data_IF_176951996265
#
_entry.id   IF_176951996265
#
_cell.length_a   1.000
_cell.length_b   1.000
_cell.length_c   1.000
_cell.angle_alpha   90.00
_cell.angle_beta   90.00
_cell.angle_gamma   90.00
#
_symmetry.space_group_name_H-M   'P 1'
#
loop_
_entity.id
_entity.type
_entity.pdbx_description
1 polymer ?
#
# COMPACT_ATOMS: atom_id res chain seq x y z
N UNK A 1 34.41 -3.05 10.06
CA UNK A 1 34.11 -2.75 8.99
C UNK A 1 33.10 -0.96 9.56
N UNK A 2 33.43 0.12 8.50
CA UNK A 2 32.95 1.16 9.04
C UNK A 2 31.25 0.90 8.85
N UNK A 3 30.29 1.19 9.28
CA UNK A 3 29.01 1.55 9.34
C UNK A 3 28.50 2.24 7.95
N UNK A 4 27.75 2.17 7.41
CA UNK A 4 26.96 2.90 6.60
C UNK A 4 26.12 3.97 7.28
N UNK A 5 26.59 5.23 7.13
CA UNK A 5 26.22 6.25 8.46
C UNK A 5 25.08 6.49 7.70
N UNK A 6 23.73 7.30 8.18
CA UNK A 6 22.79 8.00 7.77
C UNK A 6 23.62 9.46 7.07
N UNK A 7 23.25 10.43 6.42
CA UNK A 7 23.78 12.01 6.43
C UNK A 7 23.06 12.58 8.03
N UNK A 8 24.32 13.26 8.39
CA UNK A 8 24.10 14.67 9.13
C UNK A 8 23.26 14.95 9.37
N UNK A 9 21.97 15.52 8.16
CA UNK A 9 20.69 15.90 8.15
C UNK A 9 19.99 14.94 8.09
N UNK A 10 19.88 13.61 8.19
CA UNK A 10 18.76 12.35 8.53
C UNK A 10 19.03 12.12 9.92
N UNK A 11 20.26 12.05 10.42
CA UNK A 11 20.34 11.99 11.96
C UNK A 11 18.98 13.21 12.98
N UNK A 12 19.39 14.22 12.30
CA UNK A 12 18.95 15.96 12.67
C UNK A 12 17.39 15.47 12.95
N UNK A 13 16.89 15.37 11.35
CA UNK A 13 15.72 15.25 11.24
C UNK A 13 15.12 13.82 12.03
N UNK A 14 15.59 12.53 12.23
CA UNK A 14 15.12 11.39 12.88
C UNK A 14 14.87 11.56 14.60
N UNK A 15 16.07 12.43 14.89
CA UNK A 15 15.79 12.56 16.46
C UNK A 15 15.07 13.71 16.70
N UNK A 16 14.72 14.80 15.70
CA UNK A 16 13.90 16.04 15.53
C UNK A 16 11.79 15.28 15.47
N UNK A 17 12.24 14.35 15.05
CA UNK A 17 10.60 13.65 14.48
C UNK A 17 10.18 12.74 15.52
N UNK A 18 11.36 11.89 16.36
CA UNK A 18 11.60 11.51 17.47
C UNK A 18 10.94 12.13 18.87
N UNK A 19 11.74 13.30 18.97
CA UNK A 19 11.57 14.29 20.16
C UNK A 19 9.97 15.26 20.14
N UNK A 20 9.58 15.09 18.36
CA UNK A 20 7.84 15.51 18.37
C UNK A 20 6.97 14.75 19.18
N UNK A 21 7.19 13.15 18.63
CA UNK A 21 6.72 11.86 19.28
C UNK A 21 6.51 11.87 20.60
N UNK A 22 7.64 11.82 20.98
CA UNK A 22 7.99 12.23 22.42
C UNK A 22 6.89 13.46 23.41
N UNK A 23 7.58 14.13 22.77
CA UNK A 23 6.69 15.44 23.53
C UNK A 23 4.98 15.40 23.08
N UNK A 24 4.27 15.00 22.27
CA UNK A 24 3.14 14.49 21.78
C UNK A 24 2.21 13.35 22.56
N UNK A 25 3.04 12.40 22.39
CA UNK A 25 2.50 10.63 22.91
C UNK A 25 2.76 10.28 24.41
N UNK A 26 3.77 11.02 24.82
CA UNK A 26 4.70 10.81 26.30
C UNK A 26 5.88 10.33 25.79
N UNK A 27 6.66 10.60 27.13
CA UNK A 27 8.08 9.87 26.80
C UNK A 27 8.65 8.24 27.66
N UNK A 28 7.00 8.20 28.61
CA UNK A 28 6.96 7.04 28.69
C UNK A 28 7.40 5.57 27.99
N UNK A 29 6.16 5.90 26.80
CA UNK A 29 6.29 4.52 25.93
C UNK A 29 7.53 4.57 25.33
N UNK A 30 8.44 5.28 25.12
CA UNK A 30 9.55 5.40 24.41
C UNK A 30 10.69 4.79 24.95
N UNK A 31 10.67 4.92 26.69
CA UNK A 31 11.48 4.50 27.64
C UNK A 31 11.07 3.06 28.60
N UNK A 32 10.11 2.78 28.78
CA UNK A 32 9.08 1.94 29.26
C UNK A 32 8.81 0.71 28.91
N UNK A 33 8.23 1.24 27.47
CA UNK A 33 7.90 -0.07 26.66
C UNK A 33 8.99 -1.33 26.44
N UNK A 34 8.34 -2.81 26.24
CA UNK A 34 9.19 -3.60 26.30
C UNK A 34 9.69 -3.35 24.35
N UNK A 35 10.72 -4.12 23.91
CA UNK A 35 11.22 -3.80 22.99
C UNK A 35 10.42 -5.37 22.26
N UNK A 36 9.77 -5.51 21.04
CA UNK A 36 9.18 -6.36 20.50
C UNK A 36 9.82 -7.10 19.96
N UNK A 37 10.14 -7.95 20.74
CA UNK A 37 11.15 -9.52 20.03
C UNK A 37 10.02 -10.19 19.27
N UNK A 38 9.81 -10.95 18.00
CA UNK A 38 9.68 -11.99 16.79
C UNK A 38 9.84 -13.30 17.58
N UNK A 39 8.99 -13.36 19.14
CA UNK A 39 8.74 -15.02 19.48
C UNK A 39 7.90 -15.17 20.28
N UNK A 40 7.38 -16.29 21.26
CA UNK A 40 6.61 -16.43 21.84
C UNK A 40 5.81 -15.89 22.92
N UNK A 41 7.07 -15.02 23.81
CA UNK A 41 6.87 -14.09 24.87
C UNK A 41 5.55 -12.92 24.34
N UNK A 42 6.33 -12.77 23.30
CA UNK A 42 5.26 -11.31 22.93
C UNK A 42 4.11 -11.69 21.45
N UNK A 43 4.29 -12.69 21.04
CA UNK A 43 3.72 -13.16 20.27
C UNK A 43 3.10 -14.99 20.13
N UNK A 44 2.07 -15.31 21.75
CA UNK A 44 1.90 -16.42 22.59
C UNK A 44 0.58 -17.33 21.70
N UNK A 45 -0.40 -16.24 20.17
CA UNK A 45 -1.19 -16.85 19.79
C UNK A 45 -1.11 -17.67 18.66
N UNK A 46 -1.29 -18.69 18.78
CA UNK A 46 -1.07 -19.57 17.46
C UNK A 46 -1.51 -18.74 16.33
N UNK A 47 -0.49 -19.11 15.95
CA UNK A 47 -0.73 -18.30 13.95
C UNK A 47 -1.33 -18.59 13.22
N UNK A 48 -2.40 -18.54 12.88
CA UNK A 48 -2.85 -18.80 11.49
C UNK A 48 -2.33 -18.74 10.30
N UNK A 49 -2.38 -19.18 9.13
CA UNK A 49 -1.77 -18.97 7.92
C UNK A 49 -2.97 -18.26 7.30
N UNK A 50 -3.88 -17.45 7.55
CA UNK A 50 -5.04 -17.08 6.82
C UNK A 50 -5.27 -15.27 7.65
N UNK A 51 -6.50 -14.08 6.90
CA UNK A 51 -6.58 -13.53 7.64
C UNK A 51 -6.86 -12.88 8.87
N UNK A 52 -7.43 -14.44 9.70
CA UNK A 52 -7.70 -14.45 11.04
C UNK A 52 -6.66 -14.41 11.96
N UNK A 53 -5.34 -14.79 11.35
CA UNK A 53 -4.09 -14.94 11.84
C UNK A 53 -3.34 -13.28 11.68
N UNK A 54 -3.60 -12.86 10.83
CA UNK A 54 -3.00 -11.54 10.65
C UNK A 54 -4.15 -10.52 11.30
N UNK A 55 -5.11 -10.61 11.42
CA UNK A 55 -5.90 -9.75 12.60
C UNK A 55 -5.53 -9.85 13.85
N UNK A 56 -5.32 -10.96 14.31
CA UNK A 56 -4.81 -11.73 15.63
C UNK A 56 -3.51 -10.75 15.80
N UNK A 57 -2.53 -10.81 15.34
CA UNK A 57 -1.38 -10.42 15.52
C UNK A 57 -1.52 -8.60 15.35
N UNK A 58 -2.49 -7.92 13.80
CA UNK A 58 -2.92 -6.58 14.50
C UNK A 58 -3.32 -6.41 15.69
N UNK A 59 -4.32 -7.17 16.02
CA UNK A 59 -4.67 -6.46 17.30
C UNK A 59 -3.76 -5.83 18.26
N UNK A 60 -2.94 -7.75 19.05
CA UNK A 60 -1.83 -7.90 19.73
C UNK A 60 -1.12 -6.42 19.68
N UNK A 61 -0.85 -5.92 18.10
CA UNK A 61 0.33 -4.42 18.22
C UNK A 61 -0.41 -3.46 18.51
N UNK A 62 -1.74 -3.22 18.37
CA UNK A 62 -2.70 -2.38 18.98
C UNK A 62 -2.91 -2.56 19.97
N UNK A 63 -3.04 -3.35 21.20
CA UNK A 63 -3.06 -3.19 22.38
C UNK A 63 -1.62 -3.01 22.68
N UNK A 64 -0.47 -3.45 22.28
CA UNK A 64 0.94 -3.31 22.71
C UNK A 64 1.18 -1.93 22.60
N UNK A 65 0.77 -0.78 21.29
CA UNK A 65 0.26 0.37 20.96
C UNK A 65 -0.24 1.28 22.34
N UNK A 66 -1.47 0.46 23.28
CA UNK A 66 -2.36 1.25 23.81
C UNK A 66 -3.10 1.55 23.58
N UNK A 67 -3.35 0.79 22.51
CA UNK A 67 -5.27 0.99 21.78
C UNK A 67 -5.88 -0.10 21.92
N UNK A 68 -6.36 -0.11 22.90
CA UNK A 68 -7.63 -1.13 23.29
C UNK A 68 -9.05 -0.92 22.93
N UNK A 69 -9.07 0.02 21.87
CA UNK A 69 -10.85 0.96 22.19
C UNK A 69 -11.10 0.84 20.67
N UNK A 70 -10.27 0.21 19.81
CA UNK A 70 -9.99 0.02 18.24
C UNK A 70 -10.14 -1.59 18.08
N UNK A 71 -11.41 -2.27 16.81
CA UNK A 71 -11.24 -3.78 16.83
C UNK A 71 -10.41 -3.52 15.41
N UNK A 72 -9.75 -5.18 14.72
CA UNK A 72 -9.12 -4.59 13.85
C UNK A 72 -10.09 -5.15 12.96
N UNK A 73 -10.77 -5.33 11.01
CA UNK A 73 -11.22 -4.95 10.13
C UNK A 73 -10.24 -5.83 8.73
N UNK A 74 -9.79 -6.57 8.63
CA UNK A 74 -8.67 -7.17 7.68
C UNK A 74 -9.52 -7.39 6.43
N UNK A 75 -9.30 -6.89 5.24
CA UNK A 75 -10.16 -6.97 3.92
C UNK A 75 -8.99 -7.29 3.12
N UNK A 76 -9.80 -8.55 2.34
CA UNK A 76 -8.95 -9.42 2.01
C UNK A 76 -8.60 -9.30 0.52
N UNK A 77 -8.05 -8.51 0.11
CA UNK A 77 -7.93 -7.97 -1.90
C UNK A 77 -7.01 -8.97 -2.13
N UNK A 78 -7.04 -10.07 -1.49
CA UNK A 78 -5.91 -11.33 -2.34
C UNK A 78 -6.54 -11.67 -3.61
N UNK A 79 -6.01 -11.62 -4.88
CA UNK A 79 -6.29 -12.15 -6.46
C UNK A 79 -6.91 -13.60 -5.73
N UNK A 80 -7.77 -13.76 -6.56
CA UNK A 80 -8.60 -15.09 -6.10
C UNK A 80 -7.79 -16.77 -6.83
N UNK A 81 -6.85 -16.59 -7.92
CA UNK A 81 -5.84 -17.45 -8.54
C UNK A 81 -4.60 -16.61 -8.47
N UNK A 82 -3.55 -16.68 -7.54
CA UNK A 82 -2.24 -17.19 -8.12
C UNK A 82 -1.94 -18.06 -8.81
N UNK A 83 -1.41 -17.93 -9.85
CA UNK A 83 -0.43 -19.13 -10.68
C UNK A 83 0.90 -18.95 -9.88
N UNK A 84 1.01 -20.02 -9.27
CA UNK A 84 2.15 -20.26 -8.64
C UNK A 84 3.47 -20.14 -9.07
N UNK A 85 3.83 -19.50 -10.24
CA UNK A 85 5.25 -19.10 -11.30
C UNK A 85 6.31 -18.88 -10.36
N UNK A 86 6.60 -18.66 -9.39
CA UNK A 86 7.52 -17.89 -8.64
C UNK A 86 8.42 -19.35 -7.89
N UNK A 87 9.55 -19.01 -7.28
CA UNK A 87 10.12 -19.69 -6.75
C UNK A 87 9.75 -19.69 -5.33
N UNK A 88 10.13 -18.56 -4.59
CA UNK A 88 9.56 -17.47 -3.41
C UNK A 88 8.20 -17.53 -3.59
N UNK A 89 7.76 -17.47 -2.41
CA UNK A 89 6.39 -17.46 -1.27
C UNK A 89 6.33 -15.84 -1.34
N UNK A 90 5.64 -15.32 -1.78
CA UNK A 90 5.55 -13.87 -1.65
C UNK A 90 5.71 -13.00 -0.16
N UNK A 91 6.04 -12.16 0.18
CA UNK A 91 5.93 -11.30 1.18
C UNK A 91 4.54 -11.02 1.36
N UNK A 92 4.62 -10.99 2.74
CA UNK A 92 3.34 -10.29 3.32
C UNK A 92 3.15 -9.12 3.18
N UNK A 93 2.08 -8.18 2.53
CA UNK A 93 2.03 -6.94 2.21
C UNK A 93 0.32 -6.97 3.08
N UNK A 94 0.29 -5.65 3.41
CA UNK A 94 -0.91 -5.34 4.61
C UNK A 94 -1.06 -3.82 4.04
N UNK A 95 -1.92 -3.17 4.23
CA UNK A 95 -1.80 -1.63 4.11
C UNK A 95 -3.47 -1.18 4.95
N UNK A 96 -2.39 -0.37 5.98
CA UNK A 96 -3.75 0.81 6.91
C UNK A 96 -4.61 1.52 5.69
N UNK A 97 -5.76 1.80 5.50
CA UNK A 97 -6.49 2.32 4.85
C UNK A 97 -7.06 3.28 5.74
N UNK A 98 -7.71 3.31 6.75
CA UNK A 98 -8.65 4.43 7.65
C UNK A 98 -9.18 3.73 9.05
N UNK A 99 -9.52 4.49 10.09
CA UNK A 99 -10.02 4.22 11.34
C UNK A 99 -11.32 4.40 10.63
N UNK A 100 -12.55 3.23 10.77
CA UNK A 100 -14.26 3.29 10.67
C UNK A 100 -14.83 3.91 11.82
N UNK A 101 -14.90 4.76 12.07
CA UNK A 101 -15.76 5.43 13.27
C UNK A 101 -17.17 4.89 13.05
N UNK A 102 -17.73 4.79 12.44
CA UNK A 102 -19.56 4.48 12.06
C UNK A 102 -19.70 3.16 12.82
N UNK A 103 -20.83 3.36 14.20
CA UNK A 103 -21.50 2.15 15.27
C UNK A 103 -20.26 1.65 16.16
N UNK A 104 -18.90 0.74 15.81
CA UNK A 104 -18.11 0.36 16.41
C UNK A 104 -16.48 0.71 15.48
N UNK A 105 -15.81 1.34 16.12
CA UNK A 105 -14.42 1.87 15.99
C UNK A 105 -13.55 0.63 15.73
N UNK A 106 -13.93 0.28 14.24
CA UNK A 106 -12.66 -0.53 13.65
C UNK A 106 -11.23 0.14 12.93
N UNK A 107 -9.86 -0.10 12.65
CA UNK A 107 -8.94 0.06 11.96
C UNK A 107 -9.29 -1.29 10.31
N UNK A 108 -9.43 -0.59 9.46
CA UNK A 108 -9.17 -1.02 8.20
C UNK A 108 -7.80 -1.61 7.45
N UNK A 109 -7.69 -2.56 7.35
CA UNK A 109 -6.34 -3.53 6.97
C UNK A 109 -6.47 -4.04 5.59
N UNK A 110 -6.09 -3.72 4.91
CA UNK A 110 -5.96 -4.23 2.99
C UNK A 110 -4.77 -5.26 2.69
N UNK A 111 -5.48 -6.96 3.17
CA UNK A 111 -3.97 -7.59 2.86
C UNK A 111 -3.74 -7.46 1.31
N UNK A 112 -2.76 -7.38 0.58
CA UNK A 112 -2.72 -7.86 -0.70
C UNK A 112 -1.77 -8.93 -1.09
N UNK A 113 -0.89 -9.41 0.15
CA UNK A 113 -0.06 -10.88 -0.10
C UNK A 113 -0.06 -11.59 1.43
N UNK A 114 -0.07 -12.62 1.37
CA UNK A 114 0.19 -13.72 2.60
C UNK A 114 1.24 -14.59 2.57
N UNK A 115 2.63 -14.19 2.53
CA UNK A 115 3.63 -14.69 3.21
C UNK A 115 3.87 -15.69 4.47
N UNK A 116 5.24 -15.92 4.48
CA UNK A 116 5.52 -17.05 5.78
C UNK A 116 4.92 -16.09 7.10
N UNK A 117 4.89 -16.85 8.35
CA UNK A 117 4.68 -16.81 9.39
C UNK A 117 5.68 -15.25 9.98
N UNK A 118 6.79 -15.17 9.86
CA UNK A 118 7.84 -14.34 10.20
C UNK A 118 7.45 -13.34 9.52
N UNK A 119 6.73 -13.42 8.39
CA UNK A 119 6.64 -11.69 7.53
C UNK A 119 5.77 -11.09 7.97
N UNK A 120 4.90 -11.84 9.05
CA UNK A 120 2.94 -10.60 9.30
C UNK A 120 3.85 -10.02 10.05
N UNK A 121 4.68 -9.91 11.26
CA UNK A 121 5.07 -8.38 12.53
C UNK A 121 5.73 -7.47 11.74
N UNK A 122 6.66 -7.69 11.27
CA UNK A 122 7.44 -6.88 10.30
C UNK A 122 6.34 -6.12 9.42
N UNK A 123 5.65 -6.85 8.89
CA UNK A 123 4.64 -6.09 7.82
C UNK A 123 3.29 -5.40 8.11
N UNK A 124 2.83 -5.79 9.80
CA UNK A 124 2.15 -4.94 10.41
C UNK A 124 2.70 -3.51 11.44
N UNK A 125 4.59 -3.76 11.72
CA UNK A 125 4.75 -3.14 12.26
C UNK A 125 4.74 -1.68 12.44
N UNK A 126 4.72 -1.67 10.64
CA UNK A 126 5.01 -0.18 10.29
C UNK A 126 3.12 0.53 10.00
N UNK A 127 2.30 -0.40 9.49
CA UNK A 127 0.66 0.10 9.25
C UNK A 127 0.43 0.42 11.11
N UNK A 128 0.44 -0.34 12.32
CA UNK A 128 0.12 -0.50 13.65
C UNK A 128 1.03 1.12 13.83
N UNK A 129 2.19 1.52 13.32
CA UNK A 129 2.69 2.78 13.72
C UNK A 129 1.70 3.63 13.01
N UNK A 130 1.33 4.12 11.84
CA UNK A 130 0.44 4.53 11.08
C UNK A 130 -0.86 4.80 11.64
N UNK A 131 -1.38 3.55 12.51
CA UNK A 131 -2.59 3.62 12.43
C UNK A 131 -2.68 4.69 14.28
N UNK A 132 -1.17 4.21 14.88
CA UNK A 132 -0.92 5.18 16.10
C UNK A 132 -1.29 6.27 16.18
N UNK A 133 -0.26 6.56 14.72
CA UNK A 133 -0.32 8.22 14.83
C UNK A 133 -1.34 8.94 14.73
N UNK A 134 -2.34 8.47 13.78
CA UNK A 134 -3.99 8.98 13.01
C UNK A 134 -4.83 8.75 14.05
N UNK A 135 -5.01 7.79 15.09
CA UNK A 135 -5.94 7.08 16.35
C UNK A 135 -5.04 8.57 17.20
N UNK A 136 -4.02 8.87 17.42
CA UNK A 136 -3.82 9.95 18.25
C UNK A 136 -3.47 11.68 17.72
N UNK A 137 -3.99 11.61 16.47
CA UNK A 137 -4.15 12.63 15.62
C UNK A 137 -2.44 13.46 15.54
N UNK A 138 -1.49 12.83 15.60
CA UNK A 138 -0.04 13.40 15.95
C UNK A 138 0.38 13.64 14.01
N UNK A 139 -0.23 13.39 13.52
CA UNK A 139 0.03 14.21 11.92
C UNK A 139 0.27 15.45 11.99
N UNK A 140 1.00 15.91 11.47
CA UNK A 140 1.31 17.04 11.21
C UNK A 140 0.10 18.00 10.50
N UNK A 141 -0.93 18.98 10.62
CA UNK A 141 -1.53 18.92 9.92
C UNK A 141 -0.99 19.44 8.44
N UNK A 142 -1.32 19.04 7.27
CA UNK A 142 -0.66 19.52 6.10
C UNK A 142 -0.82 20.72 6.02
N UNK A 143 0.44 21.14 6.38
CA UNK A 143 0.76 22.43 6.04
C UNK A 143 2.68 22.47 5.91
N UNK A 144 2.65 22.02 4.67
CA UNK A 144 4.04 22.93 4.10
C UNK A 144 3.47 23.63 2.39
N UNK A 145 3.38 24.56 2.82
CA UNK A 145 2.38 25.29 1.16
C UNK A 145 3.21 25.62 0.11
N UNK A 146 4.77 25.68 0.57
CA UNK A 146 5.62 26.27 -0.22
C UNK A 146 6.98 26.06 -0.58
N UNK A 147 7.12 23.95 -0.77
CA UNK A 147 8.19 23.38 -1.66
C UNK A 147 7.62 23.05 -2.60
N UNK A 148 7.21 23.56 -4.11
CA UNK A 148 7.15 23.16 -5.39
C UNK A 148 8.31 22.29 -6.08
N UNK A 149 7.69 21.28 -6.91
CA UNK A 149 8.68 20.74 -8.18
C UNK A 149 8.63 19.06 -8.01
N UNK A 150 8.03 18.38 -7.14
CA UNK A 150 7.21 17.09 -7.63
C UNK A 150 5.49 16.75 -7.16
N UNK A 151 5.28 15.78 -8.20
CA UNK A 151 4.03 15.80 -8.14
C UNK A 151 4.09 15.29 -6.53
N UNK A 152 2.86 16.35 -6.05
CA UNK A 152 2.79 15.90 -4.45
C UNK A 152 2.29 15.12 -4.01
N UNK A 153 2.00 14.16 -4.42
CA UNK A 153 1.71 12.77 -3.77
C UNK A 153 2.15 11.69 -3.86
N UNK A 154 3.57 12.15 -4.25
CA UNK A 154 4.37 11.02 -4.11
C UNK A 154 5.19 11.10 -2.95
N UNK A 155 5.61 12.55 -2.61
CA UNK A 155 6.76 13.10 -1.52
C UNK A 155 5.74 12.90 -0.33
N UNK A 156 4.57 13.17 -0.67
CA UNK A 156 3.50 13.16 0.65
C UNK A 156 3.75 11.62 1.47
N UNK A 157 3.43 10.88 0.40
CA UNK A 157 3.36 8.83 0.99
C UNK A 157 4.90 8.49 1.23
N UNK A 158 5.87 9.02 1.10
CA UNK A 158 7.13 8.87 1.38
C UNK A 158 7.83 9.29 2.79
N UNK A 159 7.44 10.72 2.74
CA UNK A 159 7.43 11.14 4.02
C UNK A 159 6.47 10.59 5.28
N UNK A 160 5.53 10.33 5.01
CA UNK A 160 4.33 9.61 5.95
C UNK A 160 5.02 8.40 6.48
N UNK A 161 5.56 7.56 5.18
CA UNK A 161 5.69 6.28 5.37
C UNK A 161 7.06 6.40 6.61
N UNK A 162 7.88 7.10 5.96
CA UNK A 162 9.17 7.72 7.26
C UNK A 162 8.76 7.57 8.49
N UNK A 163 7.98 8.85 8.62
CA UNK A 163 7.21 8.97 10.03
C UNK A 163 6.26 7.76 10.81
N UNK A 164 6.21 7.31 10.05
CA UNK A 164 5.02 5.76 10.44
C UNK A 164 6.62 4.73 11.10
N UNK A 165 7.81 4.74 10.35
CA UNK A 165 9.04 3.78 10.84
C UNK A 165 9.28 4.89 12.14
N UNK A 166 9.36 5.96 12.52
CA UNK A 166 9.88 6.42 13.51
C UNK A 166 8.85 5.94 14.95
N UNK A 167 7.78 6.08 14.55
CA UNK A 167 6.54 5.73 15.47
C UNK A 167 6.54 3.98 15.85
N UNK A 168 7.13 3.27 14.73
CA UNK A 168 6.86 1.91 15.25
C UNK A 168 8.22 2.19 16.71
N UNK A 169 10.01 3.02 15.62
CA UNK A 169 10.48 2.74 17.01
C UNK A 169 9.89 3.47 17.97
N UNK A 170 9.20 4.40 18.43
CA UNK A 170 8.86 5.01 19.67
C UNK A 170 7.70 3.81 20.05
N UNK A 171 7.38 2.78 19.57
CA UNK A 171 6.81 2.28 19.75
C UNK A 171 6.85 1.04 20.84
N UNK A 172 8.30 0.76 20.29
CA UNK A 172 9.60 -0.45 21.11
C UNK A 172 9.27 -1.68 19.51
N UNK A 173 8.66 -1.30 18.26
CA UNK A 173 8.52 -2.11 17.88
C UNK A 173 10.54 -1.89 16.72
N UNK A 174 11.12 -2.06 16.85
CA UNK A 174 12.31 -1.21 16.32
C UNK A 174 13.22 -2.63 15.75
N UNK A 175 13.28 -3.78 16.47
CA UNK A 175 13.71 -5.17 16.44
C UNK A 175 13.06 -5.34 14.99
N UNK A 176 11.72 -5.26 14.79
CA UNK A 176 10.74 -5.90 13.69
C UNK A 176 11.07 -5.26 12.94
N UNK A 177 10.76 -3.72 13.04
CA UNK A 177 11.08 -2.73 11.88
C UNK A 177 12.59 -3.02 11.65
N UNK A 178 13.37 -3.24 12.07
CA UNK A 178 14.65 -3.41 11.47
C UNK A 178 15.25 -4.79 10.28
N UNK A 179 14.59 -5.56 10.94
CA UNK A 179 14.55 -6.71 10.29
C UNK A 179 13.66 -6.37 8.84
N UNK A 180 12.37 -5.74 9.15
CA UNK A 180 11.64 -5.12 7.82
C UNK A 180 12.09 -4.07 6.60
N UNK A 181 13.28 -3.37 7.43
CA UNK A 181 13.88 -2.50 6.73
C UNK A 181 14.62 -2.94 5.50
N UNK A 182 15.41 -3.97 5.58
CA UNK A 182 16.10 -4.98 4.36
C UNK A 182 15.82 -6.27 4.64
N UNK A 183 14.40 -6.52 3.49
CA UNK A 183 14.17 -8.45 3.38
C UNK A 183 15.26 -8.86 2.09
N UNK A 184 15.87 -9.77 2.51
CA UNK A 184 16.56 -10.55 1.12
C UNK A 184 16.51 -11.94 1.56
N UNK A 185 15.60 -12.07 0.25
CA UNK A 185 15.61 -13.51 -0.13
C UNK A 185 16.38 -14.03 -1.25
N UNK A 186 16.73 -15.24 -0.99
CA UNK A 186 17.59 -16.08 -2.11
C UNK A 186 16.96 -17.40 -2.11
N UNK A 187 16.23 -17.86 -3.42
CA UNK A 187 16.01 -19.58 -3.30
C UNK A 187 16.70 -20.10 -5.18
N UNK A 188 17.34 -20.96 -4.84
CA UNK A 188 18.22 -21.80 -6.10
C UNK A 188 16.49 -22.94 -5.88
N UNK A 189 16.78 -22.88 -7.45
CA UNK A 189 15.97 -24.63 -7.60
C UNK A 189 16.70 -24.84 -8.90
N UNK A 190 17.20 -26.59 -9.22
CA UNK A 190 17.19 -27.15 -10.13
C UNK A 190 15.99 -27.57 -10.98
N UNK A 191 15.21 -27.22 -12.22
CA UNK A 191 14.55 -28.10 -12.82
C UNK A 191 15.20 -28.50 -14.13
N UNK A 192 15.41 -29.71 -13.98
CA UNK A 192 16.28 -30.02 -14.92
C UNK A 192 17.47 -30.31 -15.00
N UNK A 193 18.00 -29.83 -16.33
CA UNK A 193 19.69 -29.01 -16.60
C UNK A 193 19.79 -27.88 -15.68
N UNK A 194 18.62 -26.90 -15.90
CA UNK A 194 18.90 -25.42 -15.90
C UNK A 194 18.78 -25.35 -14.31
N UNK A 195 19.44 -24.46 -13.43
CA UNK A 195 19.40 -23.46 -12.31
C UNK A 195 19.07 -22.93 -12.58
N UNK A 196 17.64 -22.38 -11.79
CA UNK A 196 16.96 -20.96 -11.62
C UNK A 196 17.45 -20.21 -10.31
N UNK A 197 17.57 -19.46 -9.97
CA UNK A 197 17.99 -18.41 -9.15
C UNK A 197 16.80 -17.56 -8.77
N UNK A 198 15.91 -17.13 -7.81
CA UNK A 198 15.08 -16.26 -7.84
C UNK A 198 15.86 -15.50 -6.62
N UNK A 199 15.98 -13.93 -6.49
CA UNK A 199 16.51 -12.93 -5.51
C UNK A 199 15.48 -12.05 -5.02
N UNK A 200 14.96 -11.99 -4.25
CA UNK A 200 13.95 -11.02 -3.95
C UNK A 200 14.60 -10.09 -2.46
N UNK A 201 14.06 -8.55 -3.25
CA UNK A 201 14.58 -7.57 -2.45
C UNK A 201 13.84 -6.52 -2.31
N UNK A 202 13.50 -6.77 -1.14
CA UNK A 202 11.88 -5.88 -0.60
C UNK A 202 12.20 -4.96 0.85
N UNK A 203 11.41 -3.61 0.95
CA UNK A 203 11.63 -3.10 1.85
C UNK A 203 10.67 -2.79 2.15
N UNK A 204 10.32 -3.26 3.95
CA UNK A 204 8.69 -2.04 4.38
C UNK A 204 9.13 -1.07 5.35
N UNK A 205 8.23 -0.34 5.23
CA UNK A 205 8.57 1.09 5.94
C UNK A 205 8.97 2.38 5.17
N UNK A 206 9.01 2.97 5.44
CA UNK A 206 9.55 4.54 4.58
C UNK A 206 10.94 4.74 4.71
N UNK A 207 11.53 4.09 6.07
CA UNK A 207 13.39 4.26 6.22
C UNK A 207 14.14 3.44 5.64
N UNK A 208 15.38 4.06 5.27
CA UNK A 208 16.50 2.58 5.09
C UNK A 208 16.79 2.35 6.31
N UNK A 209 17.20 0.84 5.97
CA UNK A 209 17.73 -0.09 7.53
C UNK A 209 18.59 0.82 7.95
N UNK A 210 19.78 1.40 7.49
CA UNK A 210 20.38 2.07 8.39
C UNK A 210 19.66 3.12 9.24
N UNK A 211 18.86 4.49 8.87
CA UNK A 211 18.02 4.93 9.59
C UNK A 211 17.72 4.49 10.97
N UNK A 212 16.79 3.43 10.30
CA UNK A 212 16.22 1.96 11.54
C UNK A 212 17.48 1.80 12.41
N UNK A 213 18.35 1.45 12.49
CA UNK A 213 19.46 0.93 12.95
C UNK A 213 19.93 2.36 13.92
N UNK A 214 20.25 3.41 13.16
CA UNK A 214 20.30 4.24 13.98
C UNK A 214 19.83 4.81 15.30
N UNK A 215 17.97 4.36 14.92
CA UNK A 215 16.77 5.15 16.12
C UNK A 215 16.77 3.63 16.71
N UNK A 216 17.24 2.72 16.97
CA UNK A 216 17.16 1.64 17.43
C UNK A 216 18.36 1.16 18.73
N UNK A 217 19.69 1.96 17.71
CA UNK A 217 20.76 2.26 18.77
C UNK A 217 20.50 3.66 19.91
N UNK A 218 19.88 4.95 18.98
CA UNK A 218 19.74 5.82 19.97
C UNK A 218 18.43 5.55 20.97
N UNK A 219 17.40 4.40 20.76
CA UNK A 219 16.34 3.86 21.76
C UNK A 219 17.01 2.99 22.97
N UNK A 220 18.34 2.54 22.34
CA UNK A 220 18.81 1.71 23.73
C UNK A 220 19.59 2.25 24.58
N UNK A 221 20.66 3.54 23.86
CA UNK A 221 21.28 4.52 24.62
C UNK A 221 20.65 5.38 25.25
N UNK A 222 19.19 6.15 24.98
CA UNK A 222 19.02 6.04 25.76
C UNK A 222 18.00 5.62 27.13
N UNK A 223 17.97 4.29 26.75
CA UNK A 223 17.32 4.05 27.81
C UNK A 223 18.57 3.19 28.66
N UNK A 224 19.72 3.29 28.44
CA UNK A 224 20.48 2.85 29.09
C UNK A 224 20.49 1.18 29.45
N UNK A 225 20.85 0.90 28.27
CA UNK A 225 20.50 -0.72 27.81
C UNK A 225 22.02 -1.33 28.32
N UNK A 226 21.78 -2.46 29.27
CA UNK A 226 23.08 -3.04 29.51
C UNK A 226 23.77 -4.56 28.08
N UNK A 227 24.83 -4.74 28.28
CA UNK A 227 25.45 -5.73 27.36
C UNK A 227 24.66 -6.97 27.18
N UNK A 228 23.87 -7.54 28.41
CA UNK A 228 22.87 -8.16 28.15
C UNK A 228 21.53 -8.09 26.89
N UNK A 229 21.00 -6.85 27.77
CA UNK A 229 19.98 -6.55 26.60
C UNK A 229 20.50 -6.22 25.22
N UNK A 230 21.62 -5.65 25.30
CA UNK A 230 22.23 -5.29 23.65
C UNK A 230 22.32 -6.85 22.71
N UNK A 231 23.08 -7.48 23.58
CA UNK A 231 23.47 -9.02 23.10
C UNK A 231 21.56 -9.48 22.61
N UNK A 232 20.83 -9.34 23.45
CA UNK A 232 19.68 -9.89 23.10
C UNK A 232 18.89 -9.52 22.15
N UNK A 233 19.07 -8.27 21.77
CA UNK A 233 18.60 -7.18 20.71
C UNK A 233 19.37 -7.65 19.17
N UNK A 234 20.39 -8.02 19.50
CA UNK A 234 21.50 -8.70 18.39
C UNK A 234 20.99 -9.69 17.66
N UNK A 235 20.90 -10.79 18.65
CA UNK A 235 20.43 -11.91 18.68
C UNK A 235 19.51 -11.89 17.42
N UNK A 236 18.18 -11.04 17.30
CA UNK A 236 16.91 -11.16 17.07
C UNK A 236 17.03 -10.28 15.01
N UNK A 237 18.45 -9.65 15.26
CA UNK A 237 18.91 -8.64 13.79
C UNK A 237 19.59 -9.95 12.95
N UNK A 238 19.34 -9.32 11.61
CA UNK A 238 19.96 -10.09 10.46
C UNK A 238 21.09 -9.53 10.90
N UNK A 239 22.33 -10.57 10.49
CA UNK A 239 23.71 -9.83 10.70
C UNK A 239 24.26 -8.74 10.33
N UNK A 240 23.67 -7.84 9.32
CA UNK A 240 24.17 -6.79 9.07
C UNK A 240 23.49 -5.56 9.92
N UNK A 241 22.48 -5.63 10.16
CA UNK A 241 21.59 -5.27 10.75
C UNK A 241 21.98 -4.54 12.44
N UNK A 242 22.48 -5.90 12.84
CA UNK A 242 23.43 -6.28 14.30
C UNK A 242 24.69 -5.43 14.31
N UNK A 243 25.24 -5.76 13.18
CA UNK A 243 26.80 -4.91 13.00
C UNK A 243 26.48 -3.57 13.29
N UNK A 244 25.19 -3.01 12.57
CA UNK A 244 24.95 -1.28 11.79
C UNK A 244 24.62 -0.56 13.42
N UNK A 245 23.67 -1.69 14.14
CA UNK A 245 23.22 -1.25 15.47
C UNK A 245 24.19 -1.31 16.51
N UNK A 246 25.41 -2.07 16.47
CA UNK A 246 26.02 -2.11 17.54
C UNK A 246 27.19 -0.80 17.36
N UNK A 247 27.46 -0.69 15.93
CA UNK A 247 28.35 0.51 15.13
C UNK A 247 27.82 1.29 15.91
N UNK A 248 26.67 2.12 15.73
CA UNK A 248 25.78 3.18 16.48
C UNK A 248 25.83 2.93 17.83
N UNK A 249 25.07 2.25 18.82
CA UNK A 249 25.73 2.40 20.00
C UNK A 249 27.48 2.59 20.37
N UNK A 250 27.94 2.02 19.90
CA UNK A 250 29.72 2.32 20.21
C UNK A 250 29.66 3.65 20.05
N UNK A 251 29.31 4.41 19.04
CA UNK A 251 29.01 5.65 18.50
C UNK A 251 28.58 6.56 19.26
N UNK A 252 27.58 6.65 19.57
CA UNK A 252 26.35 7.12 20.80
C UNK A 252 26.92 7.19 22.28
N UNK A 253 28.11 6.20 22.51
CA UNK A 253 28.73 5.87 23.85
C UNK A 253 28.86 7.30 24.51
N UNK A 254 28.38 7.34 25.51
CA UNK A 254 28.48 8.61 26.37
C UNK A 254 27.80 10.30 26.09
N UNK A 255 26.93 9.95 25.22
CA UNK A 255 26.09 10.91 24.92
C UNK A 255 24.52 10.70 25.39
N UNK A 256 24.14 9.51 25.87
CA UNK A 256 23.16 9.23 27.06
C UNK A 256 22.41 10.59 27.57
N UNK A 257 22.75 11.37 28.19
CA UNK A 257 22.06 12.09 28.81
C UNK A 257 21.77 13.58 27.94
N UNK A 258 22.75 13.70 26.90
CA UNK A 258 22.57 14.55 25.87
C UNK A 258 21.14 14.03 25.30
N UNK A 259 20.88 13.22 24.41
CA UNK A 259 20.36 12.30 23.62
C UNK A 259 18.97 12.42 24.25
N UNK A 260 18.88 12.00 25.90
CA UNK A 260 17.77 12.18 27.04
C UNK A 260 17.21 13.80 26.51
N UNK A 261 18.22 15.00 26.99
CA UNK A 261 17.63 16.14 26.75
C UNK A 261 16.95 16.79 25.57
N UNK A 262 17.91 16.16 24.66
CA UNK A 262 17.35 16.11 22.95
C UNK A 262 16.24 15.95 22.86
N UNK A 263 15.62 14.46 23.01
CA UNK A 263 14.18 14.08 23.23
C UNK A 263 13.44 14.31 24.29
N UNK A 264 13.52 15.23 25.30
CA UNK A 264 12.30 15.37 26.18
C UNK A 264 12.57 14.05 26.88
N UNK A 265 13.50 13.23 27.54
CA UNK A 265 13.07 12.32 28.30
C UNK A 265 13.62 12.32 29.52
N UNK A 266 12.94 12.54 30.89
CA UNK A 266 13.44 12.47 32.23
C UNK A 266 14.76 11.62 32.23
N UNK A 267 16.00 11.82 33.40
CA UNK A 267 17.06 10.98 33.93
C UNK A 267 16.38 9.59 34.52
N UNK A 268 16.78 8.79 34.04
CA UNK A 268 16.33 7.07 34.09
C UNK A 268 16.07 7.41 35.90
N UNK A 269 16.61 7.83 36.72
CA UNK A 269 16.40 7.94 38.16
C UNK A 269 15.02 8.19 38.77
N UNK A 270 14.08 9.04 37.82
CA UNK A 270 12.50 9.28 37.48
C UNK A 270 11.82 8.73 36.54
N UNK A 271 12.35 7.42 36.79
CA UNK A 271 11.46 6.62 35.73
C UNK A 271 10.64 5.62 36.81
N UNK A 272 9.36 5.44 36.42
CA UNK A 272 8.54 4.47 37.13
C UNK A 272 9.28 2.94 36.41
N UNK A 273 8.81 2.08 37.19
CA UNK A 273 8.87 0.88 36.59
C UNK A 273 8.72 0.47 35.44
N UNK A 274 9.43 -0.76 34.38
CA UNK A 274 9.29 -0.44 33.21
C UNK A 274 8.27 -1.38 32.82
N UNK A 275 7.86 -1.30 31.87
CA UNK A 275 6.02 -2.15 31.56
C UNK A 275 6.42 -3.44 31.22
N UNK A 276 5.69 -4.56 32.37
CA UNK A 276 5.77 -5.93 31.34
C UNK A 276 4.76 -6.31 30.02
N UNK A 277 5.35 -6.95 28.94
CA UNK A 277 4.79 -7.54 28.03
C UNK A 277 3.16 -8.15 28.47
N UNK A 278 2.42 -7.53 27.71
CA UNK A 278 1.16 -8.66 27.78
C UNK A 278 1.24 -10.25 26.97
N UNK A 279 1.61 -10.99 28.06
CA UNK A 279 1.74 -11.82 27.42
C UNK A 279 1.14 -13.08 27.37
N UNK A 280 -0.30 -12.82 27.68
CA UNK A 280 -1.75 -13.63 27.69
C UNK A 280 -2.22 -13.71 26.57
N UNK A 281 -2.60 -14.93 25.91
CA UNK A 281 -3.14 -15.30 24.69
C UNK A 281 -4.08 -14.22 24.63
N UNK A 282 -4.56 -13.64 23.61
CA UNK A 282 -5.54 -12.71 23.36
C UNK A 282 -7.02 -13.93 23.40
N UNK A 283 -7.52 -13.51 24.25
CA UNK A 283 -8.90 -14.44 23.89
C UNK A 283 -10.13 -13.72 22.75
N UNK A 284 -10.59 -15.12 22.12
CA UNK A 284 -11.54 -14.56 20.98
C UNK A 284 -12.45 -14.09 21.91
N UNK A 285 -12.68 -12.87 22.09
CA UNK A 285 -13.14 -11.80 22.41
C UNK A 285 -15.12 -11.95 21.44
N UNK A 286 -16.20 -12.59 22.61
CA UNK A 286 -17.28 -12.49 21.71
C UNK A 286 -17.89 -11.08 21.64
N UNK A 287 -16.75 -9.95 21.08
CA UNK A 287 -17.10 -8.91 20.57
C UNK A 287 -17.12 -9.21 19.26
N UNK A 288 -18.47 -9.15 18.85
CA UNK A 288 -19.15 -9.17 17.36
C UNK A 288 -18.45 -8.72 16.18
N UNK A 289 -17.72 -9.86 14.90
CA UNK A 289 -18.14 -8.86 13.46
C UNK A 289 -17.13 -8.37 12.88
N UNK A 290 -16.04 -8.20 13.40
CA UNK A 290 -15.21 -7.93 12.52
C UNK A 290 -14.94 -8.81 12.13
N UNK A 291 -15.55 -8.30 10.44
CA UNK A 291 -15.29 -9.87 9.66
C UNK A 291 -14.06 -9.84 8.80
N UNK A 292 -13.15 -11.16 8.45
CA UNK A 292 -12.81 -10.95 7.26
C UNK A 292 -13.32 -10.72 6.04
N UNK A 293 -13.67 -9.47 5.57
CA UNK A 293 -15.04 -9.03 4.25
C UNK A 293 -14.08 -9.03 2.84
N UNK A 294 -14.52 -9.73 2.54
CA UNK A 294 -14.28 -9.77 0.96
C UNK A 294 -14.56 -8.28 -0.12
N UNK A 295 -14.13 -8.08 -1.16
CA UNK A 295 -14.04 -6.58 -1.46
C UNK A 295 -15.46 -6.60 -1.69
N UNK A 296 -15.78 -7.39 -2.79
CA UNK A 296 -17.49 -7.63 -3.22
C UNK A 296 -18.15 -7.64 -2.01
N UNK A 297 -17.76 -7.62 -0.67
CA UNK A 297 -18.62 -7.25 0.46
C UNK A 297 -19.23 -5.79 1.11
N UNK A 298 -17.70 -5.24 0.69
CA UNK A 298 -17.27 -3.62 1.09
C UNK A 298 -18.76 -3.40 0.40
N UNK A 299 -18.38 -3.09 -1.10
CA UNK A 299 -19.18 -2.53 -2.68
C UNK A 299 -20.53 -2.62 -2.03
N UNK A 300 -21.28 -3.59 -1.22
CA UNK A 300 -22.46 -3.84 -1.05
C UNK A 300 -23.37 -3.25 -0.12
N UNK A 301 -22.17 -2.93 0.91
CA UNK A 301 -22.59 -2.15 2.40
C UNK A 301 -22.91 -0.92 1.84
N UNK A 302 -22.25 -0.23 0.97
CA UNK A 302 -22.76 1.28 0.57
C UNK A 302 -23.63 1.41 -0.49
N UNK A 303 -24.16 0.22 -0.87
CA UNK A 303 -25.38 0.62 -2.13
C UNK A 303 -24.86 1.25 -3.31
N UNK A 304 -24.07 1.94 -2.92
CA UNK A 304 -23.08 2.31 -4.61
C UNK A 304 -22.15 1.34 -5.10
N UNK A 305 -21.97 1.25 -6.23
CA UNK A 305 -21.44 1.17 -7.11
C UNK A 305 -20.13 1.31 -7.42
N UNK A 306 -19.28 0.41 -7.58
CA UNK A 306 -17.64 1.38 -7.28
C UNK A 306 -17.33 2.50 -8.44
N UNK A 307 -18.14 2.65 -9.89
CA UNK A 307 -17.47 3.60 -10.82
C UNK A 307 -19.59 4.33 -10.67
N UNK A 308 -20.26 4.24 -9.56
CA UNK A 308 -21.59 5.06 -9.61
C UNK A 308 -21.17 6.45 -9.82
N UNK A 309 -21.89 7.33 -10.69
CA UNK A 309 -21.54 8.56 -11.21
C UNK A 309 -20.45 8.75 -11.81
N UNK A 310 -18.96 7.76 -11.94
CA UNK A 310 -18.36 8.07 -12.66
C UNK A 310 -18.39 7.50 -14.45
N UNK A 311 -17.41 8.19 -14.84
CA UNK A 311 -17.38 7.65 -16.69
C UNK A 311 -16.55 6.27 -17.05
N UNK A 312 -17.03 5.53 -17.51
CA UNK A 312 -16.18 4.42 -17.84
C UNK A 312 -16.55 4.53 -19.41
N UNK A 313 -15.59 3.67 -20.51
CA UNK A 313 -16.06 3.55 -21.99
C UNK A 313 -16.48 2.33 -22.22
N UNK A 314 -16.92 1.62 -23.52
CA UNK A 314 -16.84 0.44 -23.70
C UNK A 314 -15.83 0.18 -24.61
N UNK A 315 -15.11 -0.79 -24.44
CA UNK A 315 -14.20 -1.53 -25.08
C UNK A 315 -14.16 -2.74 -26.17
N UNK A 316 -14.25 -2.37 -27.20
CA UNK A 316 -14.55 -3.80 -28.43
C UNK A 316 -13.69 -4.43 -28.80
N UNK A 317 -13.86 -5.69 -28.21
CA UNK A 317 -12.82 -6.89 -28.18
C UNK A 317 -13.47 -8.08 -29.29
N UNK A 318 -12.45 -8.01 -30.49
CA UNK A 318 -12.76 -9.10 -31.27
C UNK A 318 -12.84 -10.55 -30.74
N UNK A 319 -13.25 -11.32 -31.18
CA UNK A 319 -12.81 -12.79 -30.73
C UNK A 319 -12.67 -13.85 -32.44
N UNK A 320 -11.54 -12.76 -33.43
CA UNK A 320 -10.67 -13.39 -34.25
C UNK A 320 -9.34 -14.46 -33.72
N UNK A 321 -8.87 -13.93 -32.51
CA UNK A 321 -7.93 -14.85 -31.82
C UNK A 321 -8.69 -16.40 -31.25
N UNK A 322 -9.60 -16.47 -30.68
CA UNK A 322 -9.85 -17.70 -29.93
C UNK A 322 -10.52 -17.97 -30.91
N UNK A 323 -11.08 -17.80 -31.82
CA UNK A 323 -11.84 -18.49 -33.20
C UNK A 323 -10.81 -18.82 -34.27
N UNK A 324 -10.06 -18.39 -34.02
CA UNK A 324 -8.67 -18.66 -34.92
C UNK A 324 -8.22 -19.96 -34.45
N UNK A 325 -8.04 -20.16 -33.14
CA UNK A 325 -7.48 -21.43 -32.43
C UNK A 325 -8.13 -22.15 -32.96
N UNK A 326 -9.66 -22.48 -32.49
CA UNK A 326 -10.28 -23.16 -32.89
C UNK A 326 -10.46 -23.73 -34.24
N UNK A 327 -10.32 -22.65 -34.96
CA UNK A 327 -9.97 -22.97 -36.80
C UNK A 327 -8.97 -23.90 -37.05
N UNK A 328 -7.66 -23.77 -36.12
CA UNK A 328 -6.61 -24.00 -36.58
C UNK A 328 -6.63 -25.77 -35.92
N UNK A 329 -7.26 -25.62 -34.53
CA UNK A 329 -8.01 -27.20 -33.73
C UNK A 329 -8.38 -28.24 -35.07
N UNK A 330 -9.70 -27.58 -36.05
CA UNK A 330 -10.51 -28.07 -36.93
C UNK A 330 -9.37 -28.63 -37.62
N UNK A 331 -8.75 -27.62 -38.65
CA UNK A 331 -7.59 -27.88 -39.62
C UNK A 331 -6.22 -29.17 -39.14
N UNK A 332 -6.10 -29.39 -37.94
CA UNK A 332 -5.87 -30.63 -37.67
C UNK A 332 -6.17 -31.70 -38.15
N UNK A 333 -7.34 -31.68 -37.68
CA UNK A 333 -8.25 -33.10 -37.32
C UNK A 333 -8.34 -33.80 -39.40
N UNK A 334 -9.20 -32.40 -39.92
CA UNK A 334 -9.05 -32.43 -41.26
C UNK A 334 -7.58 -32.72 -41.92
N UNK A 335 -6.33 -32.15 -41.29
CA UNK A 335 -5.35 -32.52 -42.14
C UNK A 335 -4.48 -34.70 -41.71
N UNK A 336 -4.93 -34.98 -40.45
CA UNK A 336 -4.50 -36.12 -40.21
C UNK A 336 -5.36 -37.08 -40.88
N UNK A 337 -6.94 -36.66 -40.82
CA UNK A 337 -7.97 -37.53 -41.99
C UNK A 337 -7.61 -37.88 -43.37
N UNK A 338 -7.07 -36.51 -43.39
CA UNK A 338 -6.94 -36.96 -45.05
C UNK A 338 -5.82 -37.09 -45.48
N UNK A 339 -4.79 -37.14 -44.40
CA UNK A 339 -3.32 -37.79 -45.27
C UNK A 339 -3.60 -39.40 -44.74
N UNK A 340 -4.51 -39.63 -44.47
CA UNK A 340 -4.30 -40.84 -43.27
C UNK A 340 -5.72 -41.97 -45.11
N UNK A 341 -6.16 -41.26 -45.09
CA UNK A 341 -7.57 -41.82 -46.40
C UNK A 341 -6.92 -41.64 -48.06
N UNK A 342 -5.77 -40.84 -48.08
CA UNK A 342 -5.50 -40.20 -49.58
C UNK A 342 -3.88 -40.60 -49.79
N UNK A 343 -3.29 -40.77 -48.88
CA UNK A 343 -1.62 -40.69 -48.51
C UNK A 343 -0.88 -39.32 -49.44
N UNK A 344 -1.63 -38.51 -49.61
CA UNK A 344 -1.16 -37.40 -50.19
C UNK A 344 -0.82 -36.12 -49.60
N UNK A 345 0.26 -35.18 -50.04
CA UNK A 345 0.71 -34.11 -49.66
C UNK A 345 -0.54 -32.83 -49.09
N UNK A 346 -1.41 -33.12 -49.97
CA UNK A 346 -1.85 -31.88 -50.31
C UNK A 346 -3.03 -31.46 -49.10
N UNK A 347 -3.68 -32.26 -48.20
CA UNK A 347 -4.66 -31.80 -47.33
C UNK A 347 -3.76 -31.00 -45.98
N UNK A 348 -2.21 -30.46 -46.09
CA UNK A 348 -1.65 -29.55 -45.49
C UNK A 348 -1.78 -28.36 -45.74
N UNK A 349 -3.32 -28.25 -46.14
CA UNK A 349 -3.45 -26.63 -46.90
C UNK A 349 -5.05 -26.87 -45.71
N UNK A 350 -5.59 -27.24 -45.14
CA UNK A 350 -6.39 -27.71 -44.40
C UNK A 350 -6.34 -26.76 -43.27
N UNK A 351 -4.97 -26.62 -42.88
CA UNK A 351 -4.50 -25.72 -41.29
C UNK A 351 -4.47 -24.26 -42.00
N UNK A 352 -3.72 -23.31 -42.81
CA UNK A 352 -4.04 -22.25 -42.89
C UNK A 352 -5.60 -21.65 -43.45
N UNK A 353 -6.34 -22.39 -44.37
CA UNK A 353 -7.47 -22.55 -44.92
C UNK A 353 -8.33 -22.35 -43.25
N UNK A 354 -8.52 -23.08 -42.57
CA UNK A 354 -9.34 -23.30 -41.15
C UNK A 354 -9.14 -22.33 -40.37
N UNK A 355 -7.84 -22.02 -39.93
CA UNK A 355 -7.09 -20.83 -38.90
C UNK A 355 -7.91 -19.32 -40.11
N UNK A 356 -7.59 -19.14 -41.39
CA UNK A 356 -8.27 -18.01 -42.26
C UNK A 356 -9.62 -17.50 -41.66
N UNK A 357 -10.89 -19.27 -42.56
CA UNK A 357 -11.67 -19.14 -41.85
C UNK A 357 -11.98 -18.75 -40.53
N UNK A 358 -11.76 -19.65 -39.28
CA UNK A 358 -11.74 -18.85 -37.99
C UNK A 358 -11.34 -17.59 -37.47
N UNK A 359 -10.97 -16.94 -38.37
CA UNK A 359 -10.07 -15.92 -37.88
C UNK A 359 -11.37 -14.85 -38.30
N UNK A 360 -11.65 -15.18 -40.01
CA UNK A 360 -13.15 -13.88 -40.45
C UNK A 360 -14.27 -14.72 -39.40
N UNK A 361 -15.01 -15.85 -38.99
CA UNK A 361 -15.78 -15.71 -38.24
C UNK A 361 -15.18 -15.34 -36.63
N UNK A 362 -14.48 -14.88 -35.99
CA UNK A 362 -13.96 -14.55 -35.44
C UNK A 362 -13.98 -13.11 -35.11
N UNK A 363 -13.89 -12.55 -36.02
CA UNK A 363 -13.58 -11.14 -36.54
C UNK A 363 -14.89 -10.35 -36.49
N UNK A 364 -16.13 -11.25 -36.85
CA UNK A 364 -17.74 -10.71 -36.73
C UNK A 364 -18.31 -11.05 -35.42
N UNK A 365 -17.70 -12.09 -34.70
CA UNK A 365 -18.47 -12.13 -33.40
C UNK A 365 -17.62 -10.59 -32.39
N UNK A 366 -17.65 -9.66 -32.05
CA UNK A 366 -17.42 -8.24 -31.22
C UNK A 366 -18.11 -8.53 -29.77
N UNK A 367 -17.73 -8.73 -28.83
CA UNK A 367 -18.21 -8.69 -27.74
C UNK A 367 -17.20 -7.28 -26.87
N UNK A 368 -18.60 -6.71 -26.13
CA UNK A 368 -18.14 -5.35 -25.43
C UNK A 368 -17.90 -5.44 -24.07
N UNK A 369 -17.20 -5.11 -23.47
CA UNK A 369 -16.30 -4.94 -22.24
C UNK A 369 -16.48 -3.82 -21.79
N UNK A 370 -16.54 -3.53 -20.23
CA UNK A 370 -16.20 -2.21 -19.85
C UNK A 370 -14.87 -2.07 -19.43
N UNK A 371 -14.33 -0.53 -19.79
CA UNK A 371 -13.42 -0.08 -19.96
C UNK A 371 -12.61 -0.03 -18.66
N UNK A 372 -12.94 0.16 -17.58
CA UNK A 372 -12.39 -0.47 -16.44
C UNK A 372 -11.25 -1.59 -15.79
N UNK A 373 -10.47 -1.72 -15.44
CA UNK A 373 -9.80 -2.84 -15.57
C UNK A 373 -10.02 -3.83 -14.26
N UNK A 374 -10.67 -3.10 -13.67
CA UNK A 374 -10.96 -4.15 -12.25
C UNK A 374 -12.47 -4.31 -12.37
N UNK A 375 -13.32 -3.98 -12.89
CA UNK A 375 -14.60 -4.38 -13.55
C UNK A 375 -14.78 -5.25 -14.91
N UNK A 376 -14.02 -4.75 -16.17
CA UNK A 376 -13.99 -5.63 -17.05
C UNK A 376 -15.42 -6.95 -17.32
N UNK A 377 -16.78 -5.86 -16.97
CA UNK A 377 -18.34 -6.62 -17.15
C UNK A 377 -18.35 -6.28 -18.75
N UNK A 378 -19.03 -7.46 -19.22
CA UNK A 378 -19.35 -7.65 -20.69
C UNK A 378 -21.31 -6.57 -20.24
N UNK A 379 -20.84 -5.66 -21.89
CA UNK A 379 -21.93 -4.90 -22.00
C UNK A 379 -22.53 -5.34 -22.87
N UNK A 380 -23.90 -5.53 -22.67
CA UNK A 380 -25.25 -5.23 -23.48
C UNK A 380 -24.52 -4.06 -25.18
N UNK A 381 -24.96 -3.81 -26.33
CA UNK A 381 -25.28 -3.04 -27.36
C UNK A 381 -25.92 -2.25 -26.78
N UNK A 382 -26.88 -2.07 -26.10
CA UNK A 382 -27.35 -0.65 -25.60
C UNK A 382 -27.14 0.02 -24.85
N UNK A 383 -26.47 -0.59 -23.99
CA UNK A 383 -25.90 -0.10 -22.44
C UNK A 383 -25.74 1.17 -22.83
N UNK A 384 -26.18 2.13 -21.68
CA UNK A 384 -25.74 3.04 -21.61
C UNK A 384 -25.35 3.55 -20.15
N UNK A 385 -25.01 2.32 -19.44
CA UNK A 385 -24.40 2.02 -17.74
C UNK A 385 -24.18 0.87 -17.65
N UNK A 386 -23.01 0.64 -16.97
CA UNK A 386 -22.39 -0.73 -16.99
C UNK A 386 -23.02 -1.53 -16.04
N UNK A 387 -23.76 -2.66 -15.94
CA UNK A 387 -24.45 -3.51 -15.11
C UNK A 387 -24.05 -3.86 -13.93
N UNK A 388 -22.45 -4.43 -14.02
CA UNK A 388 -21.60 -4.47 -13.17
C UNK A 388 -20.61 -3.48 -11.98
N UNK A 389 -19.89 -2.89 -13.02
CA UNK A 389 -19.84 -1.49 -11.73
C UNK A 389 -20.13 -0.13 -11.78
N UNK A 390 -21.44 -0.28 -12.12
CA UNK A 390 -22.85 1.00 -12.36
C UNK A 390 -21.64 2.66 -12.95
N UNK A 391 -21.09 2.20 -13.97
CA UNK A 391 -20.32 3.70 -14.31
C UNK A 391 -20.90 4.05 -15.76
N UNK A 392 -21.14 4.84 -16.04
CA UNK A 392 -22.04 5.83 -17.01
C UNK A 392 -21.17 5.27 -18.30
N UNK A 393 -21.48 5.18 -19.64
CA UNK A 393 -20.89 4.72 -20.40
C UNK A 393 -20.73 5.89 -21.65
N UNK A 394 -19.78 6.67 -21.49
CA UNK A 394 -19.69 7.92 -22.03
C UNK A 394 -18.64 8.13 -23.48
N UNK A 395 -18.44 6.52 -23.74
CA UNK A 395 -18.12 6.09 -25.52
C UNK A 395 -17.32 4.77 -25.50
N UNK A 396 -17.02 4.94 -26.88
CA UNK A 396 -16.12 3.52 -27.46
C UNK A 396 -14.85 3.56 -27.76
N UNK A 397 -13.83 2.61 -26.76
CA UNK A 397 -12.56 2.91 -27.58
C UNK A 397 -11.90 1.88 -27.59
N UNK A 398 -10.78 1.71 -28.48
CA UNK A 398 -10.16 0.27 -29.22
C UNK A 398 -9.64 -0.43 -28.00
N UNK A 399 -9.03 -0.23 -26.87
CA UNK A 399 -8.65 -0.86 -26.32
C UNK A 399 -8.90 -0.01 -24.71
N UNK A 400 -8.09 -1.27 -23.77
CA UNK A 400 -8.46 -0.59 -22.02
C UNK A 400 -7.41 0.74 -22.00
N UNK A 401 -6.63 0.50 -22.42
CA UNK A 401 -4.74 1.34 -22.19
C UNK A 401 -5.71 3.05 -23.16
N UNK A 402 -6.49 2.53 -23.72
CA UNK A 402 -7.06 4.33 -24.37
C UNK A 402 -7.48 4.65 -23.43
N UNK A 403 -7.95 4.28 -21.98
CA UNK A 403 -9.14 4.60 -21.05
C UNK A 403 -8.80 6.09 -20.71
N UNK A 404 -7.51 6.40 -20.58
CA UNK A 404 -7.04 7.78 -19.85
C UNK A 404 -7.41 8.76 -20.60
N UNK A 405 -6.24 8.76 -22.15
CA UNK A 405 -6.91 9.46 -23.11
C UNK A 405 -8.22 9.68 -23.26
N UNK A 406 -9.12 8.85 -23.47
CA UNK A 406 -10.72 9.50 -23.92
C UNK A 406 -10.95 9.99 -22.77
N UNK A 407 -10.85 9.77 -21.24
CA UNK A 407 -11.02 10.38 -19.79
C UNK A 407 -10.62 11.95 -20.43
N UNK A 408 -9.49 12.65 -20.64
CA UNK A 408 -8.87 13.57 -20.97
C UNK A 408 -9.79 14.03 -22.42
N UNK A 409 -9.98 13.67 -23.34
CA UNK A 409 -10.42 13.74 -24.81
C UNK A 409 -12.26 14.22 -24.23
N UNK A 410 -13.01 14.00 -23.32
CA UNK A 410 -14.34 13.85 -22.76
C UNK A 410 -13.49 15.79 -21.89
N UNK A 411 -13.10 15.53 -21.07
CA UNK A 411 -12.78 16.68 -20.33
C UNK A 411 -12.93 18.03 -20.91
N UNK A 412 -11.86 17.81 -21.73
CA UNK A 412 -10.87 19.10 -23.19
C UNK A 412 -12.69 19.82 -24.00
N UNK A 413 -13.60 18.29 -24.19
CA UNK A 413 -14.69 18.60 -25.48
C UNK A 413 -15.50 19.60 -23.77
N UNK A 414 -15.66 18.71 -22.65
CA UNK A 414 -16.39 19.54 -21.66
C UNK A 414 -16.31 21.21 -21.81
N UNK A 415 -14.87 21.72 -21.38
CA UNK A 415 -14.08 22.44 -21.07
C UNK A 415 -14.33 23.54 -22.24
N UNK A 416 -14.38 23.17 -23.51
CA UNK A 416 -14.74 23.86 -24.60
C UNK A 416 -16.09 24.42 -24.53
N UNK A 417 -17.13 23.48 -24.13
CA UNK A 417 -18.68 23.73 -24.55
C UNK A 417 -18.48 25.06 -23.16
N UNK A 418 -18.62 25.07 -22.19
CA UNK A 418 -18.65 25.63 -21.35
C UNK A 418 -18.24 27.24 -22.09
N UNK A 419 -17.31 27.75 -22.60
CA UNK A 419 -16.68 28.81 -22.94
C UNK A 419 -17.57 29.45 -24.13
N UNK A 420 -18.41 28.69 -24.90
CA UNK A 420 -19.18 29.18 -26.08
C UNK A 420 -20.15 29.81 -25.73
N UNK A 421 -20.97 29.08 -24.97
CA UNK A 421 -22.43 29.83 -23.74
C UNK A 421 -21.73 30.97 -23.28
N UNK A 422 -20.66 30.78 -22.80
CA UNK A 422 -19.83 31.77 -21.89
C UNK A 422 -20.01 33.15 -22.91
N UNK A 423 -20.32 33.72 -23.95
CA UNK A 423 -19.99 34.37 -24.96
C UNK A 423 -20.65 35.54 -24.15
N UNK A 424 -20.16 36.67 -23.82
CA UNK A 424 -20.19 38.02 -23.34
C UNK A 424 -21.75 38.35 -23.79
N UNK A 425 -22.90 38.55 -23.46
CA UNK A 425 -24.06 39.43 -23.34
C UNK A 425 -23.04 40.33 -23.26
N UNK A 426 -23.54 40.93 -25.15
CA UNK A 426 -23.53 42.34 -24.88
C UNK A 426 -24.62 43.45 -24.51
N UNK A 427 -24.57 43.64 -23.12
CA UNK A 427 -25.37 44.71 -23.07
C UNK A 427 -24.67 45.53 -23.56
N UNK A 428 -25.82 46.28 -24.10
CA UNK A 428 -25.32 47.58 -24.65
C UNK A 428 -25.35 48.74 -23.37
N UNK A 429 -23.82 48.97 -23.64
CA UNK A 429 -23.30 50.03 -22.59
C UNK A 429 -24.18 51.23 -23.53
N UNK A 430 -25.00 51.88 -22.48
CA UNK A 430 -25.78 53.04 -22.82
C UNK A 430 -25.12 53.78 -22.25
N UNK A 431 -24.03 54.63 -23.10
CA UNK A 431 -23.11 55.37 -22.85
C UNK A 431 -24.06 57.23 -23.41
N UNK A 432 -25.21 57.41 -22.36
CA UNK A 432 -25.57 58.17 -21.77
C UNK A 432 -25.22 59.23 -20.80
N UNK A 433 -24.36 60.48 -21.27
CA UNK A 433 -24.18 61.53 -20.59
C UNK A 433 -24.10 61.98 -19.35
N UNK A 434 -23.38 61.99 -18.59
CA UNK A 434 -23.35 63.81 -18.01
C UNK A 434 -22.30 64.25 -17.41
N UNK A 435 -21.62 65.20 -18.07
CA UNK A 435 -20.50 66.04 -16.91
C UNK A 435 -21.51 66.84 -15.82
N UNK A 436 -20.19 66.83 -14.66
CA UNK A 436 -20.12 67.81 -13.80
C UNK A 436 -19.06 67.79 -13.30
N UNK A 437 -18.45 68.71 -13.62
CA UNK A 437 -16.93 69.25 -13.06
C UNK A 437 -17.20 70.10 -11.40
N UNK A 438 -16.89 69.23 -10.17
CA UNK A 438 -16.96 69.56 -9.00
C UNK A 438 -15.66 69.94 -8.55
N UNK A 439 -14.99 71.00 -8.53
CA UNK A 439 -14.36 71.63 -7.56
C UNK A 439 -13.21 71.37 -6.37
N UNK A 440 -12.23 71.56 -6.93
CA UNK A 440 -10.74 71.47 -5.84
C UNK A 440 -11.23 72.44 -4.44
N UNK A 441 -10.97 71.33 -3.64
CA UNK A 441 -10.89 71.86 -2.27
C UNK A 441 -9.79 71.75 -1.76
N UNK A 442 -8.88 72.76 -1.58
CA UNK A 442 -7.20 72.20 -0.44
C UNK A 442 -7.47 72.25 1.22
N UNK A 443 -6.53 71.75 1.98
CA UNK A 443 -6.35 72.06 3.10
C UNK A 443 -5.26 70.93 3.16
N UNK A 444 -3.97 71.61 3.45
CA UNK A 444 -2.90 71.23 5.09
C UNK A 444 -3.60 70.60 5.84
#
# INVERSE_FOLDING_TARGET
MTPRLPSDDAREWLLDETATLVARAGWERFVLAPLVEPNDTFFPDRYVHAPEGVRTVARRLLRHAGIDDLDVRVIDVRPAERGHGGLLTPLTSVSFVEIDTHAAPTVDLELHELGDDVDVVPALAHEIARVFRAHRRIDRGAAHPYRGGAPEEEIHADHDAALASVAALYLGLGIVAANGALRYRARSEQIGRDARTEWVHDQLGGLDVVDVCFLLAVQLVVRGADETTIDRVRAQLGANQSSDVVAWIDELAGDADALRERLGVPAPRAWPAPWAPDVAPLRETDAGSARIVRPSELQRRDGQRRNEGRRTFRVRETKAAPWMGRGVGIGIVALAAGTAATGHAWPVLALPIAALVGWILGGRERDDFCSDPECGGRLPGDATTCAKCGGSIAGEIGSASERLAAEEALEDAELTHDDEDAAPHDEPFDDDDDDAPRARGARR
#
